data_IF_381481849363
#
_entry.id   IF_381481849363
#
_cell.length_a   1.000
_cell.length_b   1.000
_cell.length_c   1.000
_cell.angle_alpha   90.00
_cell.angle_beta   90.00
_cell.angle_gamma   90.00
#
_symmetry.space_group_name_H-M   'P 1'
#
loop_
_entity.id
_entity.type
_entity.pdbx_description
1 polymer ?
#
# COMPACT_ATOMS: atom_id res chain seq x y z
N UNK A 1 -21.68 0.57 4.78
CA UNK A 1 -22.42 -0.25 4.12
C UNK A 1 -21.48 -1.17 2.37
N UNK A 2 -21.32 -2.00 1.81
CA UNK A 2 -20.55 -2.45 1.14
C UNK A 2 -20.21 -1.21 -0.24
N UNK A 3 -21.12 0.07 -0.49
CA UNK A 3 -20.60 0.73 -1.31
C UNK A 3 -19.96 2.11 -0.59
N UNK A 4 -19.66 1.97 0.64
CA UNK A 4 -18.78 2.96 1.60
C UNK A 4 -17.40 2.02 1.31
N UNK A 5 -17.04 1.24 1.85
CA UNK A 5 -16.23 0.15 1.84
C UNK A 5 -15.42 0.27 -0.17
N UNK A 6 -16.34 0.41 -0.69
CA UNK A 6 -16.05 0.57 -2.29
C UNK A 6 -15.54 2.49 -2.24
N UNK A 7 -16.27 3.02 -1.58
CA UNK A 7 -15.92 4.67 -2.24
C UNK A 7 -14.49 4.85 -0.99
N UNK A 8 -14.19 3.77 -0.07
CA UNK A 8 -12.65 4.21 0.88
C UNK A 8 -11.75 3.22 0.14
N UNK A 9 -11.77 2.71 -0.68
CA UNK A 9 -10.72 1.90 -1.41
C UNK A 9 -10.45 2.58 -2.41
N UNK A 10 -11.73 3.39 -3.42
CA UNK A 10 -11.39 4.47 -4.47
C UNK A 10 -10.73 5.43 -3.34
N UNK A 11 -10.94 6.02 -2.72
CA UNK A 11 -10.27 7.08 -2.31
C UNK A 11 -8.54 6.51 -1.65
N UNK A 12 -8.55 5.55 -1.24
CA UNK A 12 -7.31 5.15 -0.82
C UNK A 12 -5.98 5.12 -2.10
N UNK A 13 -6.99 4.89 -3.52
CA UNK A 13 -6.31 4.54 -4.71
C UNK A 13 -5.63 6.19 -5.00
N UNK A 14 -6.72 6.91 -5.17
CA UNK A 14 -6.61 8.24 -5.24
C UNK A 14 -5.36 8.93 -4.46
N UNK A 15 -5.57 9.21 -3.21
CA UNK A 15 -4.01 9.37 -2.45
C UNK A 15 -3.17 8.51 -2.49
N UNK A 16 -2.94 7.20 -2.84
CA UNK A 16 -1.80 6.60 -3.69
C UNK A 16 -1.22 7.45 -4.78
N UNK A 17 -2.12 7.26 -5.76
CA UNK A 17 -1.91 7.67 -7.21
C UNK A 17 -0.83 9.39 -7.17
N UNK A 18 -2.02 10.46 -6.41
CA UNK A 18 -1.21 11.24 -5.95
C UNK A 18 0.39 11.44 -4.95
N UNK A 19 0.71 10.58 -4.50
CA UNK A 19 2.24 10.05 -3.59
C UNK A 19 2.63 9.54 -4.93
N UNK A 20 3.96 10.86 -5.28
CA UNK A 20 4.84 10.11 -6.11
C UNK A 20 6.08 8.83 -5.87
N UNK A 21 5.95 8.36 -4.75
CA UNK A 21 6.70 7.36 -4.26
C UNK A 21 5.68 6.01 -3.82
N UNK A 22 4.40 6.12 -4.15
CA UNK A 22 3.91 5.15 -3.86
C UNK A 22 3.63 4.63 -5.41
N UNK A 23 3.21 3.45 -6.01
CA UNK A 23 2.69 3.15 -7.07
C UNK A 23 1.03 2.34 -6.76
N UNK A 24 0.21 2.62 -7.58
CA UNK A 24 -1.24 1.97 -7.63
C UNK A 24 -1.29 0.81 -7.95
N UNK A 25 -1.85 -0.03 -7.67
CA UNK A 25 -2.10 -1.21 -8.56
C UNK A 25 -3.37 -1.88 -9.13
N UNK A 26 -3.46 -3.04 -9.87
CA UNK A 26 -4.47 -3.29 -9.99
C UNK A 26 -5.85 -3.95 -8.89
N UNK A 27 -6.91 -3.30 -8.91
CA UNK A 27 -8.04 -3.72 -7.80
C UNK A 27 -9.11 -3.04 -8.36
N UNK A 28 -10.53 -3.46 -7.27
CA UNK A 28 -11.60 -3.24 -7.59
C UNK A 28 -13.33 -3.52 -6.51
N UNK A 29 -14.06 -3.25 -6.72
CA UNK A 29 -14.36 -2.86 -5.59
C UNK A 29 -14.27 -2.26 -4.07
N UNK A 30 -14.06 -2.95 -3.09
CA UNK A 30 -13.17 -2.40 -1.77
C UNK A 30 -11.87 -3.00 -1.82
N UNK A 31 -11.39 -3.32 -3.08
CA UNK A 31 -9.35 -3.27 -2.64
C UNK A 31 -9.15 -2.40 -3.55
N UNK A 32 -8.21 -1.99 -2.76
CA UNK A 32 -6.73 -1.18 -3.37
C UNK A 32 -5.76 -1.76 -3.19
N UNK A 33 -4.58 -1.39 -4.08
CA UNK A 33 -2.70 -1.88 -4.29
C UNK A 33 -2.22 -1.33 -4.63
N UNK A 34 -1.13 -1.35 -3.42
CA UNK A 34 -0.13 -0.66 -3.61
C UNK A 34 1.38 -1.01 -3.45
N UNK A 35 2.74 -0.44 -4.15
CA UNK A 35 3.58 -0.74 -3.87
C UNK A 35 4.76 0.72 -3.63
N UNK A 36 5.12 0.73 -2.30
CA UNK A 36 6.19 1.68 -2.11
C UNK A 36 7.11 1.52 -3.06
N UNK A 37 7.48 3.05 -4.02
CA UNK A 37 8.99 3.15 -4.51
C UNK A 37 10.35 4.14 -3.69
N UNK A 38 11.12 3.66 -3.42
CA UNK A 38 12.37 4.97 -2.63
C UNK A 38 12.31 5.71 -3.64
N UNK A 39 13.17 5.63 -5.01
CA UNK A 39 12.91 6.78 -5.95
C UNK A 39 11.99 6.81 -7.16
N UNK A 40 10.96 7.50 -7.44
CA UNK A 40 10.05 7.30 -8.19
C UNK A 40 11.14 7.88 -10.11
N UNK A 41 11.62 8.50 -9.87
CA UNK A 41 12.44 8.83 -10.96
C UNK A 41 13.82 7.59 -11.70
N UNK A 42 14.03 6.46 -10.60
CA UNK A 42 14.72 5.47 -11.01
C UNK A 42 13.92 4.50 -11.43
N UNK A 43 14.32 3.41 -12.16
CA UNK A 43 13.88 1.95 -12.54
C UNK A 43 14.32 1.36 -11.85
N UNK A 44 13.72 0.42 -10.89
CA UNK A 44 13.92 -0.16 -9.81
C UNK A 44 14.19 -1.63 -10.59
N UNK A 45 14.87 -2.99 -10.29
CA UNK A 45 14.83 -4.20 -10.19
C UNK A 45 13.56 -4.67 -9.86
N UNK A 46 13.06 -5.28 -10.18
CA UNK A 46 11.63 -5.20 -9.90
C UNK A 46 11.49 -6.62 -9.05
N UNK A 47 12.26 -7.91 -8.96
CA UNK A 47 12.66 -8.76 -7.73
C UNK A 47 12.72 -7.59 -6.20
N UNK A 48 13.96 -7.19 -6.23
CA UNK A 48 14.58 -6.34 -5.59
C UNK A 48 13.05 -5.44 -4.73
N UNK A 49 12.34 -4.84 -5.59
CA UNK A 49 11.53 -3.93 -5.35
C UNK A 49 10.47 -5.00 -4.56
N UNK A 50 9.84 -5.95 -4.91
CA UNK A 50 9.20 -7.08 -4.63
C UNK A 50 10.10 -7.50 -3.09
N UNK A 51 10.99 -8.06 -3.27
CA UNK A 51 11.64 -8.43 -1.97
C UNK A 51 11.48 -7.25 -0.88
N UNK A 52 11.74 -5.73 -1.21
CA UNK A 52 11.60 -4.34 -0.44
C UNK A 52 10.09 -4.59 0.21
N UNK A 53 9.20 -4.85 -0.88
CA UNK A 53 7.84 -4.34 -0.50
C UNK A 53 7.24 -5.48 0.75
N UNK A 54 7.74 -7.09 0.04
CA UNK A 54 7.45 -7.92 1.53
C UNK A 54 7.96 -7.63 2.55
N UNK A 55 9.12 -7.17 2.95
CA UNK A 55 9.71 -6.93 4.17
C UNK A 55 9.25 -5.35 4.64
N UNK A 56 7.93 -4.76 3.58
CA UNK A 56 7.34 -3.65 4.12
C UNK A 56 6.26 -3.95 5.11
N UNK A 57 5.57 -4.99 4.10
CA UNK A 57 4.49 -5.53 4.58
C UNK A 57 4.81 -6.18 6.28
N UNK A 58 5.68 -7.41 6.63
CA UNK A 58 5.76 -7.24 7.69
C UNK A 58 6.28 -6.66 8.29
N UNK A 59 6.88 -5.62 8.06
CA UNK A 59 6.86 -4.26 9.23
C UNK A 59 5.39 -3.62 9.77
N UNK A 60 4.60 -2.69 8.75
CA UNK A 60 3.57 -2.57 8.96
C UNK A 60 2.26 -3.48 9.73
N UNK A 61 2.44 -4.83 9.43
CA UNK A 61 2.18 -5.64 10.17
C UNK A 61 2.27 -6.05 11.75
N UNK A 62 3.89 -5.87 12.05
CA UNK A 62 4.53 -6.06 13.42
C UNK A 62 4.17 -4.29 14.18
N UNK A 63 4.14 -3.52 13.09
CA UNK A 63 3.92 -1.82 13.84
C UNK A 63 2.24 -1.67 14.44
N UNK A 64 1.07 -2.22 14.04
CA UNK A 64 -0.08 -2.46 14.15
C UNK A 64 -0.61 -1.54 14.06
N UNK A 65 -0.62 -0.31 13.57
CA UNK A 65 -1.14 0.77 13.29
C UNK A 65 -2.40 0.79 11.80
N UNK A 66 -1.38 -0.41 10.97
CA UNK A 66 -2.42 -1.25 9.78
C UNK A 66 -1.93 -2.56 9.56
N UNK A 67 -2.52 -2.91 9.12
CA UNK A 67 -2.59 -4.10 8.74
C UNK A 67 -3.32 -4.38 7.13
N UNK A 68 -2.43 -4.68 6.16
CA UNK A 68 -2.86 -5.28 5.25
C UNK A 68 -2.89 -6.65 4.57
N UNK A 69 -2.88 -7.31 3.76
CA UNK A 69 -2.78 -8.73 2.71
C UNK A 69 -1.39 -8.24 1.24
N UNK A 70 -0.75 -9.58 1.51
CA UNK A 70 -0.25 -9.65 0.21
C UNK A 70 -0.74 -10.07 -1.04
N UNK A 71 -0.99 -9.48 -2.23
CA UNK A 71 -1.29 -10.04 -3.26
C UNK A 71 0.22 -10.35 -4.38
N UNK A 72 -0.25 -11.27 -5.44
CA UNK A 72 0.48 -10.99 -6.66
C UNK A 72 -0.49 -11.13 -7.78
N UNK A 73 0.14 -10.18 -8.38
CA UNK A 73 -0.48 -9.87 -10.17
C UNK A 73 0.15 -9.46 -11.06
N UNK A 74 0.28 -10.50 -11.71
CA UNK A 74 0.89 -10.12 -13.39
C UNK A 74 2.79 -10.20 -12.60
N UNK A 75 2.63 -11.42 -12.00
CA UNK A 75 4.00 -11.92 -11.30
C UNK A 75 4.71 -10.48 -10.56
N UNK A 76 3.92 -9.68 -10.22
CA UNK A 76 4.48 -8.62 -9.20
C UNK A 76 3.56 -8.56 -7.83
N UNK A 77 4.65 -8.60 -6.68
CA UNK A 77 4.09 -8.40 -5.33
C UNK A 77 3.47 -6.90 -4.93
N UNK A 78 2.34 -6.87 -4.32
CA UNK A 78 1.78 -5.86 -3.61
C UNK A 78 1.25 -5.84 -2.47
N UNK A 79 1.39 -4.57 -1.93
CA UNK A 79 0.36 -5.21 -0.54
C UNK A 79 -1.16 -4.21 -1.06
N UNK A 80 -1.82 -5.13 -0.41
CA UNK A 80 -3.20 -5.21 -0.81
C UNK A 80 -4.11 -5.06 0.66
N UNK A 81 -4.31 -3.72 0.59
CA UNK A 81 -5.82 -3.52 1.65
C UNK A 81 -7.50 -3.32 0.96
N UNK A 82 -7.33 -4.79 1.82
CA UNK A 82 -9.04 -5.13 1.00
C UNK A 82 -9.90 -4.52 2.55
N UNK A 83 -10.56 -3.75 2.22
CA UNK A 83 -11.93 -2.74 3.47
C UNK A 83 -12.80 -3.76 3.00
N UNK A 84 -13.20 -4.03 4.48
CA UNK A 84 -14.13 -4.43 4.80
C UNK A 84 -14.75 -4.04 6.60
N UNK A 85 -13.64 -3.88 6.95
CA UNK A 85 -13.96 -3.57 8.62
C UNK A 85 -14.74 -2.12 8.48
N UNK A 86 -16.20 -2.20 8.72
CA UNK A 86 -17.26 -1.13 9.52
C UNK A 86 -16.55 -0.20 10.28
N UNK A 87 -15.25 -0.09 11.20
CA UNK A 87 -14.51 0.93 12.07
C UNK A 87 -13.90 1.86 10.63
N UNK A 88 -13.23 1.29 9.99
CA UNK A 88 -12.45 1.82 9.16
C UNK A 88 -13.21 3.07 8.26
N UNK A 89 -12.33 4.29 8.60
CA UNK A 89 -12.97 5.82 8.58
C UNK A 89 -12.41 6.30 7.13
N UNK A 90 -12.34 7.02 6.13
CA UNK A 90 -11.55 8.25 5.47
C UNK A 90 -10.27 8.54 6.49
N UNK A 91 -10.23 8.81 7.68
CA UNK A 91 -9.30 9.29 8.34
C UNK A 91 -7.96 8.46 8.34
N UNK A 92 -8.58 7.04 8.64
CA UNK A 92 -7.77 5.62 8.32
C UNK A 92 -6.77 5.74 7.38
N UNK A 93 -8.06 5.59 6.15
CA UNK A 93 -7.62 5.46 4.89
C UNK A 93 -6.38 6.55 4.16
N UNK A 94 -7.04 7.64 4.40
CA UNK A 94 -6.07 9.05 4.25
C UNK A 94 -4.51 8.87 4.97
N UNK A 95 -4.50 8.31 6.39
CA UNK A 95 -3.19 7.58 7.33
C UNK A 95 -1.90 6.90 6.37
N UNK A 96 -2.63 5.96 5.89
CA UNK A 96 -2.27 5.20 5.53
C UNK A 96 -1.17 5.13 4.33
N UNK A 97 -0.94 5.64 3.37
CA UNK A 97 0.05 6.94 2.43
C UNK A 97 1.14 7.07 3.55
N UNK A 98 1.24 7.51 4.48
CA UNK A 98 2.18 8.23 5.04
C UNK A 98 2.78 7.36 6.09
N UNK A 99 2.28 5.86 6.61
CA UNK A 99 2.92 5.00 7.26
C UNK A 99 3.78 4.05 6.65
N UNK A 100 2.66 3.80 5.13
CA UNK A 100 3.67 3.35 4.24
C UNK A 100 5.24 3.68 3.63
N UNK A 101 5.26 4.91 3.75
CA UNK A 101 6.19 6.18 3.68
C UNK A 101 7.55 5.89 4.64
N UNK A 102 6.82 6.52 6.20
CA UNK A 102 7.54 6.10 6.97
C UNK A 102 8.48 5.15 7.05
N UNK A 103 7.48 3.12 7.26
CA UNK A 103 8.17 2.05 7.18
C UNK A 103 9.24 2.15 6.08
N UNK A 104 9.03 2.00 4.76
CA UNK A 104 9.09 2.08 3.72
C UNK A 104 10.63 2.49 3.09
N UNK A 105 10.88 4.33 3.84
CA UNK A 105 12.03 4.86 4.35
C UNK A 105 13.25 4.41 5.45
N UNK A 106 12.74 3.89 6.41
CA UNK A 106 13.56 3.23 7.58
C UNK A 106 14.17 1.50 6.78
N UNK A 107 13.40 1.00 5.93
CA UNK A 107 13.75 -0.30 5.48
C UNK A 107 14.49 0.43 4.16
N UNK A 108 14.92 1.33 2.99
CA UNK A 108 15.50 1.93 2.24
C UNK A 108 16.88 2.31 2.76
N UNK A 109 16.67 3.39 3.81
CA UNK A 109 17.88 3.69 4.59
C UNK A 109 18.85 3.14 5.27
N UNK A 110 18.70 1.93 5.66
CA UNK A 110 19.27 0.55 6.07
C UNK A 110 19.81 -0.58 4.59
N UNK A 111 19.39 -0.06 3.83
CA UNK A 111 19.86 -1.44 2.71
C UNK A 111 21.08 -0.49 2.07
#
# INVERSE_FOLDING_TARGET
MIGDDIALARRLRERVQATPRLEAGPGSLSIATLRYRPDPREAHDEAALDALNRRLLERLQHDGRAWLGPAVVDGRFWLRACIVNFGTGAAEVDALPALVLEHGDALSAGA
#
